data_IF_111438724454
#
_entry.id   IF_111438724454
#
_cell.length_a   1.000
_cell.length_b   1.000
_cell.length_c   1.000
_cell.angle_alpha   90.00
_cell.angle_beta   90.00
_cell.angle_gamma   90.00
#
_symmetry.space_group_name_H-M   'P 1'
#
loop_
_entity.id
_entity.type
_entity.pdbx_description
1 polymer ?
#
# COMPACT_ATOMS: atom_id res chain seq x y z
N UNK A 1 14.09 -0.27 -19.36
CA UNK A 1 13.35 -0.48 -19.02
C UNK A 1 13.12 -1.32 -17.89
N UNK A 2 13.76 -0.90 -16.72
CA UNK A 2 13.20 -2.31 -15.88
C UNK A 2 12.06 -2.38 -15.27
N UNK A 3 11.76 -3.71 -15.36
CA UNK A 3 10.21 -4.11 -15.76
C UNK A 3 9.72 -4.55 -14.31
N UNK A 4 8.95 -4.05 -13.73
CA UNK A 4 8.44 -3.81 -12.62
C UNK A 4 7.75 -5.09 -12.44
N UNK A 5 8.03 -5.72 -11.71
CA UNK A 5 6.69 -7.03 -11.03
C UNK A 5 5.65 -5.99 -10.22
N UNK A 6 4.08 -6.92 -10.83
CA UNK A 6 2.76 -7.01 -10.68
C UNK A 6 2.51 -6.28 -8.63
N UNK A 7 2.53 -5.14 -8.35
CA UNK A 7 2.49 -5.25 -6.58
C UNK A 7 0.81 -6.01 -6.12
N UNK A 8 1.17 -6.88 -5.54
CA UNK A 8 -0.39 -7.48 -4.98
C UNK A 8 -1.33 -6.68 -3.89
N UNK A 9 -2.32 -6.31 -4.07
CA UNK A 9 -2.77 -5.27 -3.41
C UNK A 9 -4.59 -6.58 -2.90
N UNK A 10 -3.58 -6.54 -1.47
CA UNK A 10 -5.09 -7.37 -0.54
C UNK A 10 -6.55 -6.36 -0.26
N UNK A 11 -7.51 -6.70 -0.74
CA UNK A 11 -8.62 -5.53 -0.70
C UNK A 11 -9.77 -6.55 -0.39
N UNK A 12 -10.78 -5.54 -0.09
CA UNK A 12 -12.49 -6.06 -0.21
C UNK A 12 -12.86 -5.04 -1.51
N UNK A 13 -13.63 -5.54 -2.20
CA UNK A 13 -14.25 -4.61 -3.23
C UNK A 13 -15.07 -3.20 -3.12
N UNK A 14 -15.78 -3.29 -2.51
CA UNK A 14 -16.57 -2.24 -1.72
C UNK A 14 -15.93 -1.37 -0.68
N UNK A 15 -14.86 -1.82 -0.17
CA UNK A 15 -13.76 -0.89 1.15
C UNK A 15 -13.65 0.22 0.15
N UNK A 16 -13.77 1.58 1.01
CA UNK A 16 -13.56 3.41 0.53
C UNK A 16 -12.21 3.23 0.72
N UNK A 17 -11.60 2.75 1.67
CA UNK A 17 -9.78 2.39 1.59
C UNK A 17 -8.84 1.81 0.56
N UNK A 18 -10.07 1.00 0.21
CA UNK A 18 -9.09 0.03 -0.93
C UNK A 18 -8.87 0.78 -2.25
N UNK A 19 -10.42 1.69 -2.47
CA UNK A 19 -10.09 2.85 -3.68
C UNK A 19 -9.28 3.51 -3.35
N UNK A 20 -8.96 4.21 -2.07
CA UNK A 20 -7.47 5.30 -2.09
C UNK A 20 -6.43 4.32 -2.84
N UNK A 21 -6.23 3.19 -2.48
CA UNK A 21 -4.83 2.68 -3.14
C UNK A 21 -4.96 2.07 -4.38
N UNK A 22 -6.19 1.54 -4.66
CA UNK A 22 -6.08 1.28 -6.15
C UNK A 22 -6.16 2.55 -6.99
N UNK A 23 -6.90 3.95 -6.61
CA UNK A 23 -6.71 4.84 -7.30
C UNK A 23 -5.21 5.64 -7.31
N UNK A 24 -4.37 5.50 -6.16
CA UNK A 24 -2.74 5.79 -6.30
C UNK A 24 -2.18 4.66 -6.98
N UNK A 25 -2.01 3.57 -6.91
CA UNK A 25 -2.11 2.89 -8.05
C UNK A 25 -1.86 3.21 -9.55
N UNK A 26 -2.92 3.70 -10.00
CA UNK A 26 -3.44 3.72 -11.39
C UNK A 26 -2.68 5.12 -11.63
N UNK A 27 -2.93 6.29 -10.41
CA UNK A 27 -1.91 7.51 -10.61
C UNK A 27 -0.64 7.21 -10.98
N UNK A 28 -0.16 6.38 -10.50
CA UNK A 28 1.29 5.88 -10.48
C UNK A 28 1.88 5.42 -11.63
N UNK A 29 1.06 4.55 -12.48
CA UNK A 29 0.45 3.68 -13.50
C UNK A 29 1.68 2.68 -13.07
N UNK A 30 1.52 1.84 -11.75
CA UNK A 30 1.92 1.00 -11.19
C UNK A 30 1.33 -0.38 -11.94
N UNK A 31 2.05 -1.50 -12.06
CA UNK A 31 1.31 -3.22 -12.32
C UNK A 31 0.77 -3.29 -10.83
N UNK A 32 -0.43 -4.09 -10.26
CA UNK A 32 -0.83 -4.68 -9.60
C UNK A 32 -1.77 -5.82 -9.86
N UNK A 33 -2.03 -6.69 -9.16
CA UNK A 33 -2.73 -7.71 -9.09
C UNK A 33 -3.99 -7.45 -7.51
N UNK A 34 -5.19 -7.77 -7.99
CA UNK A 34 -6.09 -7.43 -6.83
C UNK A 34 -6.41 -9.19 -6.08
N UNK A 35 -6.19 -8.84 -5.11
CA UNK A 35 -6.27 -10.25 -4.06
C UNK A 35 -7.75 -10.32 -2.96
N UNK A 36 -8.75 -10.52 -3.94
CA UNK A 36 -9.99 -10.65 -2.89
C UNK A 36 -9.74 -11.24 -1.81
N UNK A 37 -9.80 -10.71 -0.85
CA UNK A 37 -10.04 -11.12 0.76
C UNK A 37 -12.04 -11.42 1.20
N UNK A 38 -12.17 -12.27 1.36
CA UNK A 38 -13.19 -12.73 2.12
C UNK A 38 -13.19 -12.99 3.46
N UNK A 39 -13.81 -12.21 4.33
CA UNK A 39 -14.16 -12.92 5.90
C UNK A 39 -14.08 -14.24 6.14
N UNK A 40 -15.06 -14.78 4.89
CA UNK A 40 -14.94 -16.52 5.37
C UNK A 40 -13.63 -17.24 4.61
N UNK A 41 -12.61 -16.69 4.23
CA UNK A 41 -11.67 -17.16 3.61
C UNK A 41 -10.31 -16.05 4.09
N UNK A 42 -10.07 -16.34 5.42
CA UNK A 42 -8.66 -15.59 6.36
C UNK A 42 -7.65 -15.87 5.38
N UNK A 43 -7.67 -17.74 4.94
CA UNK A 43 -6.43 -17.84 4.06
C UNK A 43 -5.76 -16.93 3.07
N UNK A 44 -6.73 -16.21 2.62
CA UNK A 44 -6.31 -15.10 1.32
C UNK A 44 -4.59 -14.19 1.79
N UNK A 45 -5.44 -14.15 3.26
CA UNK A 45 -4.04 -13.35 4.48
C UNK A 45 -2.68 -14.02 4.82
N UNK A 46 -3.16 -15.28 4.55
CA UNK A 46 -1.87 -16.12 5.11
C UNK A 46 -0.48 -15.30 4.94
N UNK A 47 -0.55 -14.90 3.74
CA UNK A 47 1.01 -14.73 3.45
C UNK A 47 1.53 -13.00 4.40
N UNK A 48 0.73 -12.52 5.15
CA UNK A 48 0.64 -11.56 5.27
C UNK A 48 1.68 -11.54 6.60
N UNK A 49 2.41 -10.83 7.52
CA UNK A 49 3.44 -11.10 8.18
C UNK A 49 2.59 -10.96 9.36
N UNK A 50 2.38 -12.26 10.26
CA UNK A 50 1.80 -11.61 11.82
C UNK A 50 1.68 -11.11 12.56
N UNK A 51 2.89 -9.55 12.02
CA UNK A 51 3.39 -8.59 12.56
C UNK A 51 2.45 -7.54 12.28
N UNK A 52 1.83 -7.39 11.48
CA UNK A 52 1.02 -6.39 10.49
C UNK A 52 -0.72 -7.09 11.15
N UNK A 53 -1.45 -6.25 10.94
CA UNK A 53 -2.83 -5.58 11.07
C UNK A 53 -3.48 -6.40 10.27
N UNK A 54 -3.94 -7.69 10.16
CA UNK A 54 -4.77 -8.20 9.18
C UNK A 54 -5.92 -7.55 8.73
N UNK A 55 -6.10 -6.14 8.63
CA UNK A 55 -6.93 -5.13 7.81
C UNK A 55 -6.79 -4.71 6.90
N UNK A 56 -7.30 -4.84 5.74
CA UNK A 56 -7.37 -4.49 4.06
C UNK A 56 -7.59 -3.29 4.08
N UNK A 57 -6.98 -1.95 3.28
CA UNK A 57 -5.93 -2.63 2.28
C UNK A 57 -5.06 -2.89 3.28
N UNK A 58 -4.03 -4.11 2.25
CA UNK A 58 -2.73 -4.13 2.48
C UNK A 58 -2.18 -4.43 1.54
N UNK A 59 -0.73 -3.80 0.86
CA UNK A 59 0.14 -4.18 -0.24
C UNK A 59 1.10 -5.14 -0.35
N UNK A 60 1.27 -6.09 -0.71
CA UNK A 60 2.89 -6.76 -0.72
C UNK A 60 3.76 -6.27 -2.07
N UNK A 61 4.80 -5.24 -2.32
CA UNK A 61 5.62 -4.83 -2.77
C UNK A 61 6.71 -5.74 -3.25
N UNK A 62 6.53 -6.65 -4.31
CA UNK A 62 8.19 -7.59 -4.92
C UNK A 62 9.40 -7.06 -5.43
N UNK A 63 9.35 -5.56 -5.86
CA UNK A 63 9.81 -4.87 -6.08
C UNK A 63 10.83 -3.88 -5.21
N UNK A 64 10.32 -3.98 -3.56
CA UNK A 64 11.14 -3.61 -2.46
C UNK A 64 11.08 -4.96 -1.56
N UNK A 65 12.23 -5.61 -1.73
CA UNK A 65 12.58 -7.10 -1.13
C UNK A 65 10.89 -7.88 -0.19
N UNK A 66 10.19 -7.69 -1.15
CA UNK A 66 8.46 -8.25 -0.75
C UNK A 66 7.97 -7.42 0.38
N UNK A 67 8.43 -6.36 0.32
CA UNK A 67 7.41 -5.49 1.47
C UNK A 67 6.24 -5.64 1.61
N UNK A 68 5.53 -5.42 2.95
CA UNK A 68 4.14 -5.85 3.34
C UNK A 68 3.99 -4.10 4.13
N UNK A 69 2.90 -3.65 3.81
CA UNK A 69 2.32 -2.66 4.18
C UNK A 69 0.96 -2.46 4.40
N UNK A 70 0.80 -2.38 5.95
CA UNK A 70 -1.06 -2.10 6.16
C UNK A 70 -1.80 -0.74 5.68
N UNK A 71 -3.14 -0.68 6.14
CA UNK A 71 -3.62 0.75 6.24
C UNK A 71 -3.10 1.82 5.06
N UNK A 72 -5.32 2.37 4.93
CA UNK A 72 -4.51 2.80 3.58
C UNK A 72 -3.27 4.31 3.85
N UNK A 73 -3.19 4.67 4.58
CA UNK A 73 -2.70 5.92 4.53
C UNK A 73 -0.77 5.94 4.61
N UNK A 74 -0.52 4.87 5.78
CA UNK A 74 0.84 4.72 5.64
C UNK A 74 1.54 4.07 3.78
N UNK A 75 0.53 3.03 3.22
CA UNK A 75 0.29 2.76 1.57
C UNK A 75 0.81 3.77 0.53
N UNK A 76 -0.55 4.69 0.92
CA UNK A 76 -0.68 6.09 -0.01
C UNK A 76 1.21 6.74 0.23
N UNK A 77 1.50 6.84 1.66
CA UNK A 77 3.01 7.66 1.97
C UNK A 77 3.79 6.99 1.07
N UNK A 78 3.75 5.36 1.55
CA UNK A 78 4.82 4.70 0.59
C UNK A 78 5.02 4.80 -0.77
N UNK A 79 4.24 4.93 -1.48
CA UNK A 79 4.01 4.41 -2.87
C UNK A 79 4.16 6.04 -3.16
N UNK A 80 4.22 7.00 -2.69
CA UNK A 80 4.49 8.59 -3.09
C UNK A 80 5.85 8.89 -3.10
N UNK A 81 6.29 8.23 -2.14
CA UNK A 81 8.09 7.99 -1.70
C UNK A 81 8.61 7.61 -2.62
N UNK A 82 8.21 6.14 -2.25
CA UNK A 82 9.21 5.06 -3.66
C UNK A 82 8.84 5.53 -4.89
N UNK A 83 7.74 5.88 -5.74
CA UNK A 83 7.32 5.97 -6.88
C UNK A 83 6.70 7.09 -7.31
N UNK A 84 7.06 8.20 -6.27
CA UNK A 84 6.60 9.88 -6.85
C UNK A 84 7.54 10.38 -7.69
N UNK A 85 7.76 10.76 -8.70
CA UNK A 85 9.02 11.52 -9.72
C UNK A 85 8.55 12.58 -10.20
N UNK A 86 7.36 13.09 -9.16
CA UNK A 86 7.31 14.66 -9.78
C UNK A 86 5.50 15.50 -9.33
N UNK A 87 4.59 14.23 -8.96
CA UNK A 87 3.22 14.35 -8.89
C UNK A 87 3.33 13.67 -7.63
N UNK A 88 3.05 14.62 -6.46
CA UNK A 88 2.32 13.88 -5.00
C UNK A 88 1.14 13.29 -4.88
N UNK A 89 0.61 12.81 -4.67
CA UNK A 89 -0.73 12.40 -3.79
C UNK A 89 -0.98 13.43 -2.60
N UNK A 90 0.51 12.93 -1.92
CA UNK A 90 0.11 13.84 -0.57
C UNK A 90 0.83 15.29 -0.53
N UNK A 91 -0.57 16.75 -0.14
CA UNK A 91 0.53 17.95 -0.37
C UNK A 91 1.44 17.76 0.91
N UNK A 92 2.82 18.24 0.97
CA UNK A 92 3.82 18.93 1.60
C UNK A 92 3.49 20.20 2.40
N UNK A 93 2.30 20.23 1.73
CA UNK A 93 1.94 22.15 2.29
C UNK A 93 1.45 21.83 4.43
N UNK A 94 1.23 20.69 4.32
CA UNK A 94 0.28 20.35 5.90
C UNK A 94 0.78 18.48 6.19
N UNK A 95 2.27 19.36 6.86
CA UNK A 95 3.13 18.51 7.36
C UNK A 95 2.50 17.77 8.57
N UNK A 96 1.25 18.50 9.22
CA UNK A 96 1.16 17.51 10.66
C UNK A 96 0.89 15.84 10.66
N UNK A 97 0.62 15.58 9.73
CA UNK A 97 1.10 14.20 9.64
C UNK A 97 2.45 13.61 9.45
N UNK A 98 3.38 13.88 9.72
CA UNK A 98 4.46 13.55 9.62
C UNK A 98 5.07 13.46 10.97
N UNK A 99 4.66 14.17 12.03
CA UNK A 99 4.62 13.70 13.29
C UNK A 99 3.83 12.25 13.73
N UNK A 100 2.95 12.07 12.77
CA UNK A 100 1.93 10.78 13.50
C UNK A 100 2.41 10.03 12.43
N UNK A 101 2.73 9.95 11.48
CA UNK A 101 3.36 8.45 10.93
C UNK A 101 4.44 8.20 10.28
N UNK A 102 5.51 9.46 10.58
CA UNK A 102 7.14 9.11 10.33
C UNK A 102 7.71 7.70 11.51
N UNK A 103 7.47 7.68 12.11
CA UNK A 103 7.72 6.93 13.05
C UNK A 103 7.57 5.35 12.13
N UNK A 104 5.98 4.99 11.66
CA UNK A 104 5.97 3.68 10.91
C UNK A 104 6.73 4.01 9.67
N UNK A 105 6.77 4.90 8.88
CA UNK A 105 7.33 5.03 7.29
C UNK A 105 9.28 4.55 7.57
N UNK A 106 9.71 5.60 8.36
CA UNK A 106 11.27 4.64 9.21
C UNK A 106 11.43 3.56 9.45
N UNK A 107 10.37 2.44 9.78
CA UNK A 107 10.66 0.83 10.08
C UNK A 107 10.40 0.49 8.86
N UNK A 108 9.86 1.14 7.94
CA UNK A 108 9.75 0.37 6.07
C UNK A 108 11.06 1.11 5.65
N UNK A 109 12.26 0.01 5.81
CA UNK A 109 13.23 0.02 4.92
C UNK A 109 13.23 -1.01 4.06
#
# INVERSE_FOLDING_TARGET
MEKLEPIRLYQIPFSHFCDKVRWALDFFSLPYKLINYSPREPQTLERVPPTLQKLVPIIEDPNNESLFISDSTPILLYLDNHYGNKKNIISTKYDCWKRCYYPVLSEIR
#
